data_IF_099127078147
#
_entry.id   IF_099127078147
#
_cell.length_a   1.000
_cell.length_b   1.000
_cell.length_c   1.000
_cell.angle_alpha   90.00
_cell.angle_beta   90.00
_cell.angle_gamma   90.00
#
_symmetry.space_group_name_H-M   'P 1'
#
loop_
_entity.id
_entity.type
_entity.pdbx_description
1 polymer ?
#
# COMPACT_ATOMS: atom_id res chain seq x y z
N UNK A 1 5.63 14.79 -10.56
CA UNK A 1 4.97 13.50 -10.32
C UNK A 1 4.30 12.51 -11.39
N UNK A 2 3.82 12.45 -11.86
CA UNK A 2 3.17 11.69 -12.66
C UNK A 2 1.64 11.77 -12.49
N UNK A 3 0.66 12.49 -12.80
CA UNK A 3 -0.74 12.25 -12.54
C UNK A 3 -1.28 11.30 -13.15
N UNK A 4 -0.71 10.43 -13.80
CA UNK A 4 -1.50 9.19 -14.18
C UNK A 4 -1.43 8.06 -13.25
N UNK A 5 -0.82 8.06 -12.08
CA UNK A 5 -0.46 7.47 -11.28
C UNK A 5 -1.89 7.05 -10.21
N UNK A 6 -2.74 8.61 -10.21
CA UNK A 6 -3.53 8.38 -9.35
C UNK A 6 -4.60 7.72 -10.26
N UNK A 7 -4.71 7.57 -11.49
CA UNK A 7 -5.79 6.61 -12.30
C UNK A 7 -5.50 5.33 -11.84
N UNK A 8 -4.64 4.80 -11.54
CA UNK A 8 -4.14 3.41 -11.36
C UNK A 8 -5.08 3.24 -9.84
N UNK A 9 -5.82 1.75 -9.99
CA UNK A 9 -6.81 1.47 -9.22
C UNK A 9 -5.67 0.89 -8.18
N UNK A 10 -4.64 -0.06 -8.58
CA UNK A 10 -3.18 -0.64 -7.57
C UNK A 10 -2.77 1.16 -6.64
N UNK A 11 -2.84 2.16 -7.12
CA UNK A 11 -2.90 3.14 -6.52
C UNK A 11 -3.40 3.36 -4.95
N UNK A 12 -4.43 3.10 -5.33
CA UNK A 12 -5.68 3.57 -4.37
C UNK A 12 -5.56 1.94 -2.80
N UNK A 13 -5.67 1.34 -3.84
CA UNK A 13 -5.05 -0.69 -2.82
C UNK A 13 -3.61 -0.38 -1.97
N UNK A 14 -2.19 0.59 -2.59
CA UNK A 14 -1.60 0.70 -2.22
C UNK A 14 -1.69 1.94 -0.96
N UNK A 15 -2.31 2.79 -0.93
CA UNK A 15 -2.91 3.83 0.05
C UNK A 15 -4.03 3.29 0.77
N UNK A 16 -4.86 2.22 0.71
CA UNK A 16 -5.46 1.45 1.72
C UNK A 16 -4.72 0.54 3.24
N UNK A 17 -4.10 -0.01 2.27
CA UNK A 17 -3.28 -0.96 2.95
C UNK A 17 -1.93 -0.31 3.86
N UNK A 18 -1.51 1.21 3.24
CA UNK A 18 -0.91 1.75 3.93
C UNK A 18 -1.56 2.34 5.68
N UNK A 19 -2.66 2.76 5.01
CA UNK A 19 -3.92 3.22 6.29
C UNK A 19 -4.15 2.08 7.12
N UNK A 20 -3.83 0.82 6.74
CA UNK A 20 -4.38 -0.28 7.51
C UNK A 20 -3.88 -0.48 8.43
N UNK A 21 -2.08 -0.61 7.55
CA UNK A 21 -0.72 -0.79 8.38
C UNK A 21 -0.40 0.02 9.40
N UNK A 22 -0.72 1.42 9.58
CA UNK A 22 -0.32 2.40 10.33
C UNK A 22 -1.45 1.90 11.36
N UNK A 23 -3.02 2.15 11.21
CA UNK A 23 -3.76 1.82 12.39
C UNK A 23 -3.49 0.72 13.23
N UNK A 24 -2.93 -0.42 12.57
CA UNK A 24 -2.26 -1.75 13.02
C UNK A 24 -1.30 -1.50 14.11
N UNK A 25 -0.24 -0.70 13.37
CA UNK A 25 1.18 -0.61 14.20
C UNK A 25 1.04 -0.44 15.46
N UNK A 26 0.24 0.38 15.81
CA UNK A 26 0.06 0.97 17.28
C UNK A 26 -0.46 0.13 18.18
N UNK A 27 -1.37 -1.12 18.52
CA UNK A 27 -1.66 -1.98 18.74
C UNK A 27 -1.08 -2.74 19.40
N UNK A 28 -0.88 -3.18 20.39
CA UNK A 28 0.15 -3.68 21.38
C UNK A 28 -0.01 -5.35 21.55
N UNK A 29 -0.89 -6.06 20.60
CA UNK A 29 -1.31 -7.01 20.25
C UNK A 29 0.00 -7.71 19.07
N UNK A 30 0.64 -9.07 19.55
CA UNK A 30 2.00 -9.54 18.01
C UNK A 30 1.13 -9.27 16.65
N UNK A 31 -0.28 -10.52 16.84
CA UNK A 31 -1.29 -10.50 15.26
C UNK A 31 -1.29 -8.98 14.59
N UNK A 32 -1.37 -7.99 15.65
CA UNK A 32 -2.03 -6.74 15.15
C UNK A 32 -0.32 -6.08 14.53
N UNK A 33 0.80 -6.42 14.93
CA UNK A 33 2.02 -5.88 14.38
C UNK A 33 2.59 -7.05 13.13
N UNK A 34 2.58 -8.36 13.30
CA UNK A 34 2.51 -8.95 11.99
C UNK A 34 1.40 -8.85 10.99
N UNK A 35 0.42 -8.69 11.36
CA UNK A 35 -0.69 -7.54 10.45
C UNK A 35 -0.38 -6.27 10.04
N UNK A 36 -0.08 -5.24 10.63
CA UNK A 36 0.71 -4.06 10.01
C UNK A 36 1.88 -4.44 8.44
N UNK A 37 2.24 -5.33 9.23
CA UNK A 37 4.24 -5.39 8.55
C UNK A 37 3.21 -6.10 7.20
N UNK A 38 2.37 -6.99 7.44
CA UNK A 38 1.77 -8.01 5.83
C UNK A 38 1.42 -6.68 5.32
N UNK A 39 0.32 -5.69 5.42
CA UNK A 39 -0.07 -4.86 5.01
C UNK A 39 0.89 -3.54 4.48
N UNK A 40 1.69 -3.67 5.29
CA UNK A 40 2.74 -2.13 4.60
C UNK A 40 3.45 -2.96 3.39
N UNK A 41 3.72 -4.63 3.51
CA UNK A 41 5.12 -5.28 2.48
C UNK A 41 3.64 -5.29 1.17
N UNK A 42 2.47 -5.41 1.53
CA UNK A 42 1.81 -5.01 0.88
C UNK A 42 0.78 -3.73 -0.24
N UNK A 43 1.09 -3.03 0.76
CA UNK A 43 1.38 -1.65 0.04
C UNK A 43 1.94 -0.97 -1.17
N UNK A 44 3.47 -1.43 -0.51
CA UNK A 44 4.94 -1.20 -1.09
C UNK A 44 4.60 -2.20 -2.49
N UNK A 45 4.18 -3.46 -3.14
CA UNK A 45 4.34 -3.81 -3.69
C UNK A 45 3.25 -2.90 -4.56
N UNK A 46 1.96 -2.65 -4.20
CA UNK A 46 0.70 -1.79 -4.93
C UNK A 46 1.04 -1.15 -5.57
N UNK A 47 2.06 -0.30 -4.76
CA UNK A 47 2.84 1.05 -5.58
C UNK A 47 3.32 0.76 -6.44
N UNK A 48 4.47 -0.27 -6.28
CA UNK A 48 5.44 -0.52 -7.25
C UNK A 48 4.93 -1.03 -8.29
N UNK A 49 3.28 -1.65 -8.43
CA UNK A 49 2.70 -2.50 -9.57
C UNK A 49 2.21 -1.23 -10.40
N UNK A 50 1.07 -0.33 -9.66
CA UNK A 50 0.88 1.17 -9.83
C UNK A 50 1.97 2.39 -10.85
N UNK A 51 3.07 2.21 -10.24
CA UNK A 51 4.14 2.69 -10.92
C UNK A 51 4.78 2.02 -12.41
N UNK A 52 4.66 0.85 -12.26
CA UNK A 52 5.33 -0.29 -13.60
C UNK A 52 4.30 0.29 -14.29
N UNK A 53 3.02 0.24 -13.79
CA UNK A 53 1.51 0.11 -14.96
C UNK A 53 1.90 1.55 -15.95
N UNK A 54 1.86 2.55 -15.33
CA UNK A 54 2.27 4.19 -15.69
C UNK A 54 3.65 4.20 -16.28
N UNK A 55 4.49 3.38 -16.26
CA UNK A 55 5.98 3.28 -17.12
C UNK A 55 5.19 2.56 -18.55
N UNK A 56 4.97 1.54 -18.63
CA UNK A 56 4.23 0.88 -19.76
C UNK A 56 3.38 1.16 -20.87
N UNK A 57 2.85 2.75 -20.07
CA UNK A 57 1.75 3.24 -21.43
C UNK A 57 2.17 3.88 -21.83
#
# INVERSE_FOLDING_TARGET
MNKTIFKQPFFYFALLYFILALAFIFQETYVARLGSFLFFLTSIVSFYKANKAVHQK
#
